data_IF_418213598108
#
_entry.id   IF_418213598108
#
_cell.length_a   1.000
_cell.length_b   1.000
_cell.length_c   1.000
_cell.angle_alpha   90.00
_cell.angle_beta   90.00
_cell.angle_gamma   90.00
#
_symmetry.space_group_name_H-M   'P 1'
#
loop_
_entity.id
_entity.type
_entity.pdbx_description
1 polymer ?
#
# COMPACT_ATOMS: atom_id res chain seq x y z
N UNK A 1 14.90 -5.50 4.03
CA UNK A 1 13.17 -5.66 3.52
C UNK A 1 13.77 -5.50 1.74
N UNK A 2 12.88 -6.74 1.31
CA UNK A 2 14.16 -7.07 0.07
C UNK A 2 13.42 -7.15 -1.26
N UNK A 3 11.99 -6.96 -0.73
CA UNK A 3 11.22 -6.80 -1.91
C UNK A 3 10.31 -5.73 -2.11
N UNK A 4 11.02 -4.74 -2.42
CA UNK A 4 10.21 -3.30 -2.57
C UNK A 4 10.51 -2.26 -3.85
N UNK A 5 9.57 -2.15 -4.77
CA UNK A 5 9.47 -1.32 -5.71
C UNK A 5 10.43 -0.08 -5.31
N UNK A 6 10.62 0.88 -6.40
CA UNK A 6 11.22 1.93 -6.24
C UNK A 6 10.12 3.31 -6.13
N UNK A 7 10.49 4.04 -5.32
CA UNK A 7 8.65 5.15 -5.15
C UNK A 7 8.65 5.40 -6.39
N UNK A 8 7.25 5.51 -5.94
CA UNK A 8 6.25 6.61 -7.35
C UNK A 8 5.95 7.54 -6.68
N UNK A 9 6.14 8.53 -7.41
CA UNK A 9 6.00 10.40 -7.05
C UNK A 9 4.31 9.92 -7.01
N UNK A 10 3.62 10.77 -5.31
CA UNK A 10 2.63 11.29 -5.53
C UNK A 10 2.35 12.68 -5.93
N UNK A 11 1.35 12.92 -6.97
CA UNK A 11 1.57 14.66 -7.21
C UNK A 11 0.30 14.97 -6.56
N UNK A 12 -0.10 16.42 -6.56
CA UNK A 12 -1.53 17.45 -6.40
C UNK A 12 -2.61 16.89 -6.66
N UNK A 13 -3.10 15.87 -7.26
CA UNK A 13 -4.14 14.52 -7.71
C UNK A 13 -3.91 13.32 -7.26
N UNK A 14 -4.89 12.94 -7.89
CA UNK A 14 -5.32 11.34 -7.17
C UNK A 14 -4.27 10.72 -8.46
N UNK A 15 -3.48 9.74 -7.40
CA UNK A 15 -3.19 8.88 -7.82
C UNK A 15 -2.93 7.79 -8.05
N UNK A 16 -3.46 7.24 -8.96
CA UNK A 16 -3.94 5.23 -9.11
C UNK A 16 -2.75 4.56 -9.66
N UNK A 17 -2.46 2.98 -8.67
CA UNK A 17 -1.61 2.40 -9.45
C UNK A 17 -2.35 1.10 -9.08
N UNK A 18 -2.47 0.12 -10.29
CA UNK A 18 -2.38 -0.74 -10.41
C UNK A 18 -1.37 -1.97 -10.69
N UNK A 19 -1.73 -3.18 -10.12
CA UNK A 19 -0.57 -4.16 -10.04
C UNK A 19 -0.90 -5.37 -10.10
N UNK A 20 -0.15 -6.60 -10.36
CA UNK A 20 -0.68 -7.82 -10.34
C UNK A 20 0.52 -8.41 -9.13
N UNK A 21 -0.42 -9.12 -8.19
CA UNK A 21 0.47 -10.33 -7.23
C UNK A 21 0.46 -11.83 -7.32
N UNK A 22 1.37 -12.62 -7.73
CA UNK A 22 1.44 -14.11 -7.79
C UNK A 22 2.09 -14.58 -6.48
N UNK A 23 1.48 -15.29 -5.87
CA UNK A 23 2.16 -16.07 -4.83
C UNK A 23 3.40 -17.31 -5.19
N UNK A 24 4.72 -16.98 -4.43
CA UNK A 24 5.90 -17.51 -4.69
C UNK A 24 6.10 -19.25 -4.76
N UNK A 25 4.71 -19.29 -3.73
CA UNK A 25 4.50 -20.88 -3.59
C UNK A 25 2.86 -21.38 -3.36
N UNK A 26 2.64 -22.55 -4.22
CA UNK A 26 0.87 -22.91 -4.05
C UNK A 26 0.25 -22.85 -2.76
N UNK A 27 0.72 -22.50 -1.13
CA UNK A 27 0.25 -22.78 -0.26
C UNK A 27 0.15 -21.02 0.61
N UNK A 28 1.28 -20.62 -0.15
CA UNK A 28 1.62 -18.89 0.47
C UNK A 28 0.33 -17.92 0.01
N UNK A 29 0.31 -17.17 1.27
CA UNK A 29 -0.57 -16.20 0.97
C UNK A 29 -0.04 -15.25 1.22
N UNK A 30 -0.02 -14.49 0.08
CA UNK A 30 0.79 -12.97 -0.27
C UNK A 30 0.74 -11.75 1.06
N UNK A 31 1.72 -11.62 1.47
CA UNK A 31 1.15 -10.00 2.75
C UNK A 31 1.74 -9.04 2.08
N UNK A 32 1.18 -8.53 0.83
CA UNK A 32 0.90 -7.28 0.09
C UNK A 32 0.71 -5.95 0.93
N UNK A 33 1.88 -5.33 0.64
CA UNK A 33 1.56 -3.71 1.48
C UNK A 33 2.10 -2.80 0.25
N UNK A 34 1.93 -1.57 0.97
CA UNK A 34 2.31 -0.54 0.29
C UNK A 34 2.91 0.46 1.22
N UNK A 35 4.35 1.11 0.98
CA UNK A 35 4.80 2.10 1.94
C UNK A 35 4.90 3.26 1.52
N UNK A 36 4.26 4.21 2.30
CA UNK A 36 4.10 5.99 2.04
C UNK A 36 5.47 6.40 2.74
N UNK A 37 6.53 7.48 1.42
CA UNK A 37 7.10 8.02 2.35
C UNK A 37 7.55 9.33 2.02
N UNK A 38 8.82 9.76 2.69
CA UNK A 38 9.51 10.41 1.66
C UNK A 38 11.13 10.75 1.72
N UNK A 39 12.31 10.84 0.70
CA UNK A 39 13.31 10.78 0.73
C UNK A 39 13.77 11.66 -0.41
N UNK A 40 15.30 11.95 -0.35
CA UNK A 40 15.53 12.81 -1.71
C UNK A 40 16.35 11.97 -2.62
N UNK A 41 15.60 10.73 -3.26
CA UNK A 41 16.65 9.92 -4.14
C UNK A 41 15.12 9.08 -4.76
N UNK A 42 13.64 9.37 -3.76
CA UNK A 42 12.84 8.58 -4.04
C UNK A 42 13.19 6.64 -3.70
N UNK A 43 13.70 6.44 -3.00
CA UNK A 43 14.12 5.09 -2.97
C UNK A 43 13.58 4.35 -1.25
N UNK A 44 13.42 3.53 -0.74
CA UNK A 44 12.76 3.12 0.76
C UNK A 44 14.46 2.99 1.04
N UNK A 45 14.47 3.72 2.48
CA UNK A 45 15.69 3.65 3.45
C UNK A 45 16.95 4.86 2.71
N UNK A 46 16.48 5.35 1.82
CA UNK A 46 17.49 6.63 1.01
C UNK A 46 18.05 7.40 1.83
N UNK A 47 18.77 8.68 1.34
CA UNK A 47 18.95 9.15 2.28
C UNK A 47 17.74 9.94 2.37
N UNK A 48 17.10 11.14 3.89
CA UNK A 48 16.39 11.79 4.34
C UNK A 48 15.12 11.14 4.25
N UNK A 49 15.27 9.74 4.47
CA UNK A 49 13.69 8.68 4.36
C UNK A 49 13.23 9.29 5.88
N UNK A 50 11.63 9.05 5.20
CA UNK A 50 11.16 9.40 6.35
C UNK A 50 9.97 8.48 6.17
N UNK A 51 9.53 6.97 6.47
CA UNK A 51 8.22 6.73 6.49
C UNK A 51 7.16 7.19 7.24
N UNK A 52 5.86 7.12 6.70
CA UNK A 52 4.55 7.59 7.58
C UNK A 52 3.38 6.72 7.42
N UNK A 53 3.66 5.63 6.29
CA UNK A 53 2.49 4.49 6.74
C UNK A 53 3.27 3.38 5.88
N UNK A 54 3.12 1.87 6.48
CA UNK A 54 3.29 0.62 5.75
C UNK A 54 1.40 0.16 5.79
N UNK A 55 1.40 -0.08 4.95
CA UNK A 55 -0.55 -0.55 5.27
C UNK A 55 -0.41 -1.74 4.30
N UNK A 56 -0.67 -3.31 5.30
CA UNK A 56 -0.95 -3.96 4.12
C UNK A 56 -2.29 -4.55 3.83
N UNK A 57 -2.74 -5.21 2.86
CA UNK A 57 -3.59 -4.79 1.74
C UNK A 57 -4.64 -5.81 2.40
N UNK A 58 -4.96 -6.43 3.58
CA UNK A 58 -5.98 -7.22 3.92
C UNK A 58 -6.14 -7.21 5.32
N UNK A 59 -6.08 -5.11 5.29
CA UNK A 59 -6.72 -4.48 6.62
C UNK A 59 -5.79 -4.56 7.83
N UNK A 60 -5.44 -5.71 8.05
CA UNK A 60 -4.07 -6.02 9.56
C UNK A 60 -3.59 -5.04 9.91
N UNK A 61 -3.02 -4.45 9.19
CA UNK A 61 -1.76 -3.91 9.82
C UNK A 61 -1.76 -2.14 9.02
N UNK A 62 -2.10 -1.10 9.77
CA UNK A 62 -1.57 -0.19 9.88
C UNK A 62 -1.23 0.94 11.11
N UNK A 63 -0.05 1.29 11.32
CA UNK A 63 0.79 2.13 12.51
C UNK A 63 0.82 3.56 12.12
N UNK A 64 0.74 4.05 13.82
CA UNK A 64 0.87 5.39 13.71
C UNK A 64 2.42 5.57 14.58
N UNK A 65 2.89 6.69 13.85
CA UNK A 65 4.43 6.69 14.32
C UNK A 65 4.66 8.47 14.12
N UNK A 66 5.84 8.80 14.48
CA UNK A 66 6.62 9.85 14.87
C UNK A 66 6.34 11.00 13.58
N UNK A 67 6.06 10.04 12.36
CA UNK A 67 6.39 11.89 11.35
C UNK A 67 4.38 11.59 11.19
N UNK A 68 3.29 10.51 11.31
CA UNK A 68 2.26 10.77 10.39
C UNK A 68 1.67 10.23 12.13
N UNK A 69 0.00 10.27 11.99
CA UNK A 69 -0.85 9.74 12.50
C UNK A 69 -2.09 8.88 11.28
N UNK A 70 -2.24 8.01 11.78
CA UNK A 70 -2.76 7.12 10.62
C UNK A 70 -4.11 5.78 11.58
N UNK A 71 -5.40 6.56 10.56
CA UNK A 71 -6.86 6.38 10.68
C UNK A 71 -7.00 5.13 10.02
N UNK A 72 -7.32 3.87 10.24
CA UNK A 72 -7.46 2.75 9.38
C UNK A 72 -9.26 2.48 9.17
N UNK A 73 -9.98 2.89 8.31
CA UNK A 73 -11.26 1.91 8.05
C UNK A 73 -10.62 0.92 7.24
N UNK A 74 -11.68 -0.30 7.47
CA UNK A 74 -11.85 -1.53 7.09
C UNK A 74 -13.36 -2.07 6.61
N UNK A 75 -13.93 -2.05 5.59
CA UNK A 75 -15.03 -2.45 5.42
C UNK A 75 -15.08 -4.45 5.14
N UNK A 76 -15.63 -5.26 5.28
CA UNK A 76 -15.78 -6.30 5.14
C UNK A 76 -17.14 -6.86 5.12
N UNK A 77 -17.81 -5.57 4.08
CA UNK A 77 -19.45 -6.22 4.21
C UNK A 77 -19.51 -7.14 2.99
N UNK A 78 -18.50 -7.35 2.39
CA UNK A 78 -18.46 -8.02 0.74
C UNK A 78 -17.12 -9.15 1.27
N UNK A 79 -17.08 -9.21 2.03
CA UNK A 79 -15.58 -10.20 2.59
C UNK A 79 -16.34 -11.45 3.12
N UNK A 80 -16.43 -12.45 2.00
CA UNK A 80 -16.52 -13.79 2.40
C UNK A 80 -16.10 -14.64 2.82
N UNK A 81 -14.89 -14.41 3.54
CA UNK A 81 -14.46 -15.21 4.94
C UNK A 81 -12.71 -15.48 4.19
N UNK A 82 -11.79 -15.73 5.37
CA UNK A 82 -10.25 -15.55 5.37
C UNK A 82 -10.43 -17.61 4.00
N UNK A 83 -10.97 -18.27 4.30
CA UNK A 83 -10.45 -19.52 3.33
C UNK A 83 -11.15 -19.44 1.58
N UNK A 84 -11.98 -18.68 1.97
CA UNK A 84 -12.29 -17.86 -0.09
C UNK A 84 -11.90 -16.96 -0.18
N UNK A 85 -11.09 -16.00 0.22
CA UNK A 85 -10.07 -15.13 0.46
C UNK A 85 -8.14 -15.69 0.37
N UNK A 86 -7.97 -16.99 0.75
CA UNK A 86 -7.03 -17.41 0.39
C UNK A 86 -7.11 -18.36 -1.12
N UNK A 87 -8.46 -18.52 -1.44
CA UNK A 87 -8.47 -19.37 -2.86
C UNK A 87 -8.28 -18.63 -3.84
N UNK A 88 -8.66 -17.20 -3.59
CA UNK A 88 -8.89 -16.06 -4.99
C UNK A 88 -7.09 -15.59 -4.64
N UNK A 89 -6.42 -15.16 -3.33
CA UNK A 89 -5.18 -14.83 -3.19
C UNK A 89 -4.03 -15.92 -3.64
N UNK A 90 -4.50 -17.25 -4.06
CA UNK A 90 -3.53 -18.36 -4.43
C UNK A 90 -3.16 -18.51 -5.75
N UNK A 91 -4.33 -17.83 -7.09
CA UNK A 91 -3.89 -17.80 -8.07
C UNK A 91 -3.36 -16.40 -8.15
N UNK A 92 -2.87 -15.97 -9.10
CA UNK A 92 -2.77 -14.68 -9.87
C UNK A 92 -3.91 -13.94 -9.48
N UNK A 93 -3.62 -12.85 -8.70
CA UNK A 93 -4.77 -11.70 -8.67
C UNK A 93 -3.82 -9.69 -9.16
N UNK A 94 -5.24 -9.12 -9.12
CA UNK A 94 -4.98 -7.77 -9.40
C UNK A 94 -5.28 -7.25 -8.44
N UNK A 95 -4.34 -6.10 -7.94
CA UNK A 95 -4.99 -4.90 -7.15
C UNK A 95 -4.81 -4.01 -7.45
N UNK A 96 -5.53 -2.67 -6.84
CA UNK A 96 -5.59 -1.54 -7.53
C UNK A 96 -5.24 -0.62 -5.63
N UNK A 97 -4.40 0.00 -5.78
CA UNK A 97 -4.35 1.01 -4.78
C UNK A 97 -4.32 2.95 -5.15
N UNK A 98 -5.50 3.57 -4.10
CA UNK A 98 -5.23 5.17 -4.75
C UNK A 98 -4.57 5.84 -4.04
N UNK A 99 -3.94 6.97 -3.90
CA UNK A 99 -3.67 7.72 -3.13
C UNK A 99 -4.22 9.57 -3.40
N UNK A 100 -5.11 10.24 -2.75
CA UNK A 100 -5.25 11.33 -2.69
C UNK A 100 -4.91 12.15 -1.82
N UNK A 101 -3.70 13.26 -2.08
CA UNK A 101 -3.27 14.36 -1.73
C UNK A 101 -4.10 15.53 -1.33
N UNK A 102 -4.31 15.83 -0.51
CA UNK A 102 -4.91 17.25 -0.30
C UNK A 102 -4.49 18.23 1.09
N UNK A 103 -3.80 18.87 0.83
CA UNK A 103 -2.85 19.52 1.97
C UNK A 103 -1.74 18.81 2.45
N UNK A 104 -2.31 18.30 3.70
CA UNK A 104 -1.24 17.72 4.63
C UNK A 104 -1.62 16.10 4.96
N UNK A 105 -2.97 15.58 4.51
CA UNK A 105 -3.43 15.16 4.56
C UNK A 105 -3.58 13.82 2.93
N UNK A 106 -3.12 12.24 3.28
CA UNK A 106 -3.21 11.41 1.98
C UNK A 106 -4.21 10.64 2.43
N UNK A 107 -5.17 10.34 1.87
CA UNK A 107 -6.28 9.41 1.73
C UNK A 107 -6.00 7.88 0.71
N UNK A 108 -5.45 7.04 1.59
CA UNK A 108 -4.76 5.83 0.78
C UNK A 108 -6.33 4.80 0.28
N UNK A 109 -6.74 4.52 -0.17
CA UNK A 109 -7.92 3.56 -0.68
C UNK A 109 -7.00 2.23 -1.10
N UNK A 110 -7.32 0.78 -0.67
CA UNK A 110 -7.23 -0.45 -1.56
C UNK A 110 -8.87 -1.46 -2.00
N UNK A 111 -9.09 -1.81 -2.91
CA UNK A 111 -9.76 -3.41 -2.68
C UNK A 111 -8.76 -4.68 -2.80
N UNK A 112 -8.91 -5.69 -1.98
CA UNK A 112 -8.59 -7.09 -2.41
C UNK A 112 -9.43 -8.26 -1.73
N UNK A 113 -10.08 -8.88 -2.52
CA UNK A 113 -11.07 -9.86 -2.59
C UNK A 113 -12.27 -9.32 -1.66
N UNK A 114 -12.61 -8.62 -1.79
CA UNK A 114 -14.29 -7.88 -0.85
C UNK A 114 -13.52 -6.95 0.13
N UNK A 115 -12.42 -7.30 0.76
CA UNK A 115 -12.01 -6.12 1.85
C UNK A 115 -11.74 -5.10 1.08
N UNK A 116 -12.52 -4.08 1.50
CA UNK A 116 -12.31 -2.28 1.11
C UNK A 116 -11.63 -1.69 2.39
N UNK A 117 -10.49 -1.20 1.83
CA UNK A 117 -9.46 -0.45 3.00
C UNK A 117 -9.43 1.09 2.76
N UNK A 118 -9.85 1.83 3.86
CA UNK A 118 -8.98 3.10 3.81
C UNK A 118 -8.16 3.82 4.86
N UNK A 119 -7.33 4.79 4.45
CA UNK A 119 -6.15 5.37 5.50
C UNK A 119 -6.04 6.64 5.47
N UNK A 120 -6.96 7.70 6.10
CA UNK A 120 -6.65 9.02 6.68
C UNK A 120 -5.08 8.94 7.46
N UNK A 121 -4.00 9.17 6.18
CA UNK A 121 -2.44 9.90 7.02
C UNK A 121 -2.67 10.89 6.92
N UNK A 122 -2.14 11.62 8.26
CA UNK A 122 -2.27 13.05 8.63
C UNK A 122 -0.84 13.58 8.90
N UNK A 123 -0.04 14.04 7.93
CA UNK A 123 1.50 14.33 8.33
C UNK A 123 1.79 15.40 9.34
N UNK A 124 2.32 14.95 10.52
CA UNK A 124 2.72 15.94 11.27
C UNK A 124 3.64 17.18 11.01
N UNK A 125 4.33 17.05 9.66
CA UNK A 125 5.03 17.92 9.02
C UNK A 125 4.95 17.89 7.68
N UNK A 126 5.13 18.93 6.98
CA UNK A 126 4.69 19.02 5.60
C UNK A 126 5.83 18.40 4.69
N UNK A 127 5.93 16.98 3.83
CA UNK A 127 6.76 16.44 3.28
C UNK A 127 7.35 17.28 1.76
N UNK A 128 7.95 17.67 1.55
CA UNK A 128 8.30 18.23 0.01
C UNK A 128 8.11 17.06 -1.11
N UNK A 129 8.64 16.07 -1.06
CA UNK A 129 7.91 14.97 -2.33
C UNK A 129 7.65 14.05 -1.03
N UNK A 130 6.23 13.21 -2.03
CA UNK A 130 5.48 12.09 -1.08
C UNK A 130 6.16 11.27 -2.33
N UNK A 131 6.28 9.94 -2.07
CA UNK A 131 6.17 8.19 -2.88
C UNK A 131 5.48 7.34 -2.26
N UNK A 132 5.29 6.59 -3.14
CA UNK A 132 4.45 5.14 -2.72
C UNK A 132 5.89 4.21 -3.53
N UNK A 133 6.00 3.36 -2.74
CA UNK A 133 6.75 1.90 -3.01
C UNK A 133 6.11 0.84 -2.79
N UNK A 134 5.51 -0.18 -3.55
CA UNK A 134 4.72 -1.73 -3.23
C UNK A 134 6.02 -2.72 -2.88
N UNK A 135 5.23 -3.46 -1.68
CA UNK A 135 6.32 -4.14 -1.22
C UNK A 135 5.31 -5.94 -1.06
N UNK A 136 6.06 -6.66 -0.83
CA UNK A 136 5.48 -8.07 -0.35
C UNK A 136 6.21 -9.29 0.06
N UNK A 137 5.67 -10.05 0.93
CA UNK A 137 6.00 -11.27 1.43
C UNK A 137 5.61 -12.38 1.13
N UNK A 138 6.33 -13.92 0.50
CA UNK A 138 5.44 -14.64 -0.27
C UNK A 138 4.94 -14.61 -1.75
N UNK A 139 5.54 -13.27 -2.34
CA UNK A 139 4.98 -13.47 -3.56
C UNK A 139 5.51 -12.44 -4.63
N UNK A 140 5.69 -12.34 -6.04
CA UNK A 140 6.08 -11.44 -6.91
C UNK A 140 5.07 -10.36 -7.13
N UNK A 141 5.22 -9.11 -7.19
CA UNK A 141 4.45 -7.69 -7.84
C UNK A 141 4.99 -7.47 -9.41
N UNK A 142 3.82 -7.81 -10.02
CA UNK A 142 4.44 -7.55 -11.88
C UNK A 142 3.41 -6.61 -12.21
N UNK A 143 3.71 -6.02 -13.34
CA UNK A 143 2.98 -5.35 -14.23
C UNK A 143 1.94 -3.89 -13.76
N UNK A 144 3.38 -3.54 -12.88
CA UNK A 144 2.64 -2.40 -12.17
C UNK A 144 2.45 -0.77 -13.06
N UNK A 145 1.41 -0.50 -13.30
CA UNK A 145 0.93 1.00 -14.17
C UNK A 145 0.33 1.74 -12.80
N UNK A 146 0.56 3.25 -13.32
CA UNK A 146 0.52 4.44 -12.70
C UNK A 146 -0.74 5.25 -13.74
N UNK A 147 -1.48 5.77 -13.13
CA UNK A 147 -2.49 7.00 -13.83
C UNK A 147 -2.88 8.00 -13.20
#
# INVERSE_FOLDING_TARGET
MDNVSRGILINDHETEITFKVSPDEEDNVPKVAFILFASDDGQVTGDGYKEYLLMRLDGEYCPSNEYANNELTVDRSRFAGWNQWKELNRDEFDCKVTFSLEGNTVISTADNGGISISCCTVFKTKAAKLYVALTGDQCAITNIRCS
#
